data_IF_498050441070
#
_entry.id   IF_498050441070
#
_cell.length_a   1.000
_cell.length_b   1.000
_cell.length_c   1.000
_cell.angle_alpha   90.00
_cell.angle_beta   90.00
_cell.angle_gamma   90.00
#
_symmetry.space_group_name_H-M   'P 1'
#
loop_
_entity.id
_entity.type
_entity.pdbx_description
1 polymer ?
#
# COMPACT_ATOMS: atom_id res chain seq x y z
N UNK A 1 4.48 -6.80 -6.01
CA UNK A 1 3.80 -6.29 -5.72
C UNK A 1 4.09 -5.16 -6.38
N UNK A 2 3.40 -3.92 -7.10
CA UNK A 2 3.82 -2.67 -7.97
C UNK A 2 4.69 -2.10 -6.81
N UNK A 3 5.54 -1.72 -8.13
CA UNK A 3 6.74 -0.55 -6.87
C UNK A 3 7.23 0.23 -7.85
N UNK A 4 7.58 1.40 -8.02
CA UNK A 4 7.65 2.55 -9.37
C UNK A 4 9.18 3.28 -9.06
N UNK A 5 9.73 3.01 -10.00
CA UNK A 5 11.36 3.19 -9.97
C UNK A 5 11.69 3.74 -11.25
N UNK A 6 12.84 4.68 -10.77
CA UNK A 6 13.24 5.64 -12.14
C UNK A 6 14.67 5.53 -12.01
N UNK A 7 14.91 5.96 -13.21
CA UNK A 7 17.00 6.01 -13.16
C UNK A 7 17.20 6.65 -14.39
N UNK A 8 18.57 6.69 -14.60
CA UNK A 8 19.17 7.22 -16.00
C UNK A 8 20.01 6.33 -16.58
N UNK A 9 20.26 6.55 -17.78
CA UNK A 9 20.65 5.50 -19.13
C UNK A 9 21.51 6.68 -19.88
N UNK A 10 22.72 6.18 -19.96
CA UNK A 10 23.60 6.80 -20.94
C UNK A 10 23.38 6.34 -22.46
N UNK A 11 22.42 5.25 -22.87
CA UNK A 11 21.74 4.73 -23.87
C UNK A 11 20.79 5.51 -24.22
N UNK A 12 20.50 6.15 -25.78
CA UNK A 12 19.13 5.80 -26.10
C UNK A 12 18.76 5.10 -27.44
N UNK A 13 17.79 5.18 -26.55
CA UNK A 13 16.79 3.77 -27.06
C UNK A 13 15.33 4.43 -28.28
N UNK A 14 15.29 3.82 -29.62
CA UNK A 14 14.50 4.07 -29.89
C UNK A 14 13.10 3.83 -29.85
N UNK A 15 13.12 2.24 -28.93
CA UNK A 15 12.27 1.66 -28.75
C UNK A 15 12.55 1.05 -27.08
N UNK A 16 11.44 0.62 -26.40
CA UNK A 16 11.26 0.31 -24.98
C UNK A 16 11.45 -1.12 -24.38
N UNK A 17 10.52 -1.74 -25.95
CA UNK A 17 10.56 -3.12 -25.85
C UNK A 17 11.64 -4.19 -25.81
N UNK A 18 12.99 -4.06 -26.17
CA UNK A 18 13.86 -4.42 -26.21
C UNK A 18 14.15 -4.53 -24.44
N UNK A 19 14.22 -3.45 -24.13
CA UNK A 19 15.35 -3.24 -22.94
C UNK A 19 13.92 -3.92 -21.68
N UNK A 20 12.69 -3.77 -21.86
CA UNK A 20 11.48 -4.39 -21.42
C UNK A 20 11.62 -5.83 -21.26
N UNK A 21 11.83 -6.66 -22.21
CA UNK A 21 11.91 -8.18 -22.48
C UNK A 21 13.54 -8.39 -21.54
N UNK A 22 14.32 -7.80 -21.95
CA UNK A 22 15.52 -7.75 -21.78
C UNK A 22 15.98 -7.78 -20.09
N UNK A 23 15.09 -6.54 -19.12
CA UNK A 23 14.99 -6.70 -17.91
C UNK A 23 14.37 -8.09 -17.45
N UNK A 24 12.90 -8.11 -17.66
CA UNK A 24 12.26 -9.58 -17.68
C UNK A 24 13.41 -11.01 -17.57
N UNK A 25 13.84 -10.99 -18.69
CA UNK A 25 14.83 -11.65 -18.76
C UNK A 25 15.97 -11.83 -17.66
N UNK A 26 16.43 -11.38 -17.05
CA UNK A 26 17.43 -11.14 -16.17
C UNK A 26 16.91 -11.21 -14.81
N UNK A 27 15.99 -10.59 -14.62
CA UNK A 27 14.93 -11.12 -13.20
C UNK A 27 14.69 -12.30 -12.45
N UNK A 28 14.82 -12.48 -10.92
CA UNK A 28 14.83 -13.25 -10.63
C UNK A 28 12.93 -13.49 -10.93
N UNK A 29 12.50 -14.92 -10.74
CA UNK A 29 11.21 -14.87 -11.50
C UNK A 29 9.75 -14.33 -10.02
N UNK A 30 10.67 -13.64 -8.82
CA UNK A 30 9.19 -12.78 -7.80
C UNK A 30 9.50 -11.36 -8.34
N UNK A 31 10.67 -10.74 -9.08
CA UNK A 31 10.20 -9.81 -9.54
C UNK A 31 10.33 -9.49 -11.12
N UNK A 32 9.21 -8.98 -11.36
CA UNK A 32 8.79 -8.56 -13.02
C UNK A 32 8.14 -6.94 -13.47
N UNK A 33 9.07 -6.36 -14.22
CA UNK A 33 9.01 -5.15 -15.01
C UNK A 33 7.40 -5.04 -15.79
N UNK A 34 6.86 -4.52 -15.40
CA UNK A 34 5.23 -4.55 -16.27
C UNK A 34 4.88 -3.39 -17.02
N UNK A 35 6.08 -2.04 -16.85
CA UNK A 35 5.87 -1.02 -17.56
C UNK A 35 7.12 -0.39 -17.61
N UNK A 36 7.66 -0.01 -18.72
CA UNK A 36 8.78 0.95 -18.71
C UNK A 36 8.17 2.27 -20.01
N UNK A 37 8.49 3.49 -19.46
CA UNK A 37 8.11 4.60 -20.09
C UNK A 37 9.39 5.65 -20.14
N UNK A 38 9.37 6.87 -20.93
CA UNK A 38 9.85 7.81 -20.52
C UNK A 38 9.75 8.37 -19.76
N UNK A 39 10.35 9.09 -18.87
CA UNK A 39 9.61 10.41 -18.00
C UNK A 39 10.30 12.05 -18.56
N UNK A 40 9.80 13.17 -17.94
CA UNK A 40 10.55 13.92 -17.76
C UNK A 40 11.59 14.62 -16.91
N UNK A 41 12.63 15.23 -17.03
CA UNK A 41 13.80 15.13 -16.10
C UNK A 41 13.56 15.35 -14.79
N UNK A 42 12.67 16.32 -14.26
CA UNK A 42 12.41 16.54 -13.05
C UNK A 42 11.47 15.23 -12.46
N UNK A 43 11.30 13.96 -13.29
CA UNK A 43 10.63 13.55 -12.17
C UNK A 43 11.08 12.60 -11.24
N UNK A 44 10.83 12.24 -10.10
CA UNK A 44 11.69 11.19 -9.56
C UNK A 44 10.47 10.34 -8.72
N UNK A 45 10.72 9.09 -8.69
CA UNK A 45 9.51 7.90 -8.25
C UNK A 45 9.39 7.97 -7.17
N UNK A 46 10.72 9.01 -6.19
CA UNK A 46 10.00 8.79 -4.63
C UNK A 46 9.15 10.61 -4.04
N UNK A 47 9.85 11.54 -4.77
CA UNK A 47 9.92 12.74 -4.79
C UNK A 47 8.14 13.29 -5.51
N UNK A 48 7.81 12.58 -6.57
CA UNK A 48 6.86 13.26 -7.26
C UNK A 48 5.47 12.87 -6.97
N UNK A 49 5.68 12.00 -5.96
CA UNK A 49 4.30 11.16 -5.78
C UNK A 49 3.34 12.02 -4.95
N UNK A 50 2.06 11.74 -5.08
CA UNK A 50 1.01 12.65 -4.92
C UNK A 50 -0.16 11.37 -3.61
N UNK A 51 -0.19 10.16 -3.61
CA UNK A 51 -0.63 9.33 -2.70
C UNK A 51 0.19 8.29 -3.13
N UNK A 52 -0.16 6.95 -2.36
CA UNK A 52 -0.05 6.11 -1.83
C UNK A 52 -0.77 5.11 -1.53
N UNK A 53 -1.40 3.99 -2.04
CA UNK A 53 -2.60 3.13 -1.73
C UNK A 53 -1.96 1.77 -1.21
N UNK A 54 -1.77 1.23 -0.06
CA UNK A 54 -1.41 0.36 0.93
C UNK A 54 -2.95 -0.25 1.03
N UNK A 55 -2.69 -2.29 0.84
CA UNK A 55 -3.43 -3.01 1.26
C UNK A 55 -3.21 -3.77 2.05
N UNK A 56 -3.88 -3.88 3.39
CA UNK A 56 -4.13 -5.44 3.98
C UNK A 56 -4.80 -6.37 3.77
N UNK A 57 -4.97 -7.32 3.59
CA UNK A 57 -5.25 -8.60 3.49
C UNK A 57 -5.60 -9.61 4.52
N UNK A 58 -6.83 -9.45 4.70
CA UNK A 58 -7.10 -10.15 5.93
C UNK A 58 -8.02 -11.55 5.85
N UNK A 59 -7.58 -13.00 5.75
CA UNK A 59 -8.05 -14.22 5.34
C UNK A 59 -9.37 -14.57 7.11
N UNK A 60 -10.45 -14.34 7.11
CA UNK A 60 -10.87 -14.09 8.15
C UNK A 60 -12.36 -15.57 8.21
N UNK A 61 -11.75 -16.62 8.37
CA UNK A 61 -12.37 -18.34 8.63
C UNK A 61 -12.15 -18.96 9.63
N UNK A 62 -12.68 -19.91 10.43
CA UNK A 62 -11.78 -20.23 11.19
C UNK A 62 -10.29 -21.26 10.11
N UNK A 63 -10.67 -21.46 8.88
CA UNK A 63 -9.45 -22.52 7.88
C UNK A 63 -8.84 -21.58 6.94
N UNK A 64 -7.23 -21.60 6.97
CA UNK A 64 -6.84 -20.70 6.32
C UNK A 64 -6.83 -21.51 4.76
N UNK A 65 -7.69 -20.80 4.01
CA UNK A 65 -6.80 -21.30 1.83
C UNK A 65 -5.82 -21.52 2.02
N UNK A 66 -4.92 -22.13 1.52
CA UNK A 66 -3.96 -22.45 1.54
C UNK A 66 -3.07 -21.79 0.76
N UNK A 67 -3.89 -21.06 -0.32
CA UNK A 67 -3.78 -20.11 -1.87
C UNK A 67 -3.20 -19.21 -1.28
N UNK A 68 -4.20 -18.51 -0.05
CA UNK A 68 -4.07 -16.97 0.80
C UNK A 68 -2.55 -16.83 1.55
N UNK A 69 -2.00 -18.17 2.29
CA UNK A 69 -1.07 -17.86 3.08
C UNK A 69 -0.06 -17.15 2.95
N UNK A 70 0.64 -16.70 1.78
CA UNK A 70 1.46 -16.05 2.14
C UNK A 70 1.28 -14.59 1.49
N UNK A 71 0.01 -14.16 1.64
CA UNK A 71 -0.63 -12.64 1.23
C UNK A 71 -1.38 -12.41 1.75
N UNK A 72 -1.93 -13.04 2.80
CA UNK A 72 -2.78 -12.24 3.48
C UNK A 72 -3.08 -12.85 5.27
N UNK A 73 -3.34 -12.02 6.32
CA UNK A 73 -3.09 -13.00 7.50
C UNK A 73 -4.65 -13.37 7.75
N UNK A 74 -3.96 -14.22 8.20
CA UNK A 74 -5.67 -15.32 9.08
C UNK A 74 -6.05 -14.98 10.62
N UNK A 75 -7.50 -14.67 10.55
CA UNK A 75 -8.10 -14.92 11.58
C UNK A 75 -9.22 -15.89 11.87
N UNK A 76 -8.95 -16.68 12.97
CA UNK A 76 -9.77 -17.92 12.97
C UNK A 76 -11.06 -16.75 14.02
N UNK A 77 -10.69 -15.77 14.77
CA UNK A 77 -11.29 -15.14 15.26
C UNK A 77 -12.45 -14.70 13.89
N UNK A 78 -13.65 -15.05 14.27
CA UNK A 78 -14.76 -14.02 13.75
C UNK A 78 -14.71 -12.03 13.63
N UNK A 79 -14.73 -11.82 13.04
CA UNK A 79 -14.35 -10.25 13.35
C UNK A 79 -15.02 -9.47 13.00
N UNK A 80 -15.64 -8.36 13.17
CA UNK A 80 -16.91 -7.62 13.37
C UNK A 80 -16.62 -6.25 12.33
N UNK A 81 -16.87 -6.51 10.94
CA UNK A 81 -15.99 -5.27 10.06
C UNK A 81 -16.80 -3.64 9.96
N UNK A 82 -18.23 -4.05 10.82
CA UNK A 82 -18.87 -2.61 11.29
C UNK A 82 -18.35 -1.94 12.50
N UNK A 83 -17.98 -2.79 13.57
CA UNK A 83 -16.54 -2.35 14.29
C UNK A 83 -15.50 -1.44 13.95
N UNK A 84 -14.81 -2.27 13.09
CA UNK A 84 -13.46 -1.83 12.09
C UNK A 84 -13.71 -0.77 11.63
N UNK A 85 -15.05 -0.95 10.50
CA UNK A 85 -15.56 0.60 9.98
C UNK A 85 -15.49 1.55 10.58
N UNK A 86 -16.22 1.29 11.70
CA UNK A 86 -16.51 2.72 12.74
C UNK A 86 -14.76 2.70 13.61
N UNK A 87 -14.00 2.66 13.59
CA UNK A 87 -13.11 2.69 14.31
C UNK A 87 -12.21 3.58 13.28
N UNK A 88 -11.93 2.76 12.02
CA UNK A 88 -11.13 3.40 10.90
C UNK A 88 -11.75 4.92 10.26
N UNK A 89 -12.77 5.36 10.45
CA UNK A 89 -13.37 6.30 10.36
C UNK A 89 -12.43 7.77 11.65
N UNK A 90 -12.03 7.45 12.39
CA UNK A 90 -11.20 8.44 12.89
C UNK A 90 -9.82 8.26 12.85
N UNK A 91 -9.45 7.23 12.17
CA UNK A 91 -7.81 7.80 10.99
C UNK A 91 -8.55 8.60 10.17
N UNK A 92 -9.42 9.00 9.45
CA UNK A 92 -9.51 9.70 8.14
C UNK A 92 -9.33 11.25 8.90
N UNK A 93 -8.40 12.57 8.33
CA UNK A 93 -8.25 13.60 8.23
C UNK A 93 -6.84 13.56 8.72
N UNK A 94 -6.31 14.70 9.28
CA UNK A 94 -4.82 15.36 9.37
C UNK A 94 -4.54 14.92 11.03
N UNK A 95 -3.78 13.47 11.21
CA UNK A 95 -3.58 13.66 12.85
C UNK A 95 -1.71 13.45 12.87
N UNK A 96 -1.29 13.25 14.07
CA UNK A 96 -0.19 13.16 14.46
C UNK A 96 -0.20 11.47 14.63
N UNK A 97 0.25 10.98 13.34
CA UNK A 97 0.35 9.08 13.85
C UNK A 97 1.88 8.71 14.64
N UNK A 98 2.73 9.42 15.46
CA UNK A 98 3.37 8.76 16.08
C UNK A 98 3.46 7.91 16.99
N UNK A 99 1.93 7.52 17.62
CA UNK A 99 1.48 6.54 18.21
C UNK A 99 1.27 5.08 17.07
N UNK A 100 1.22 5.28 16.39
CA UNK A 100 1.04 4.04 15.39
C UNK A 100 2.72 3.77 14.32
N UNK A 101 3.66 5.05 14.97
CA UNK A 101 5.12 4.81 14.15
C UNK A 101 6.14 4.00 14.91
N UNK A 102 6.76 3.17 14.57
CA UNK A 102 8.16 2.54 15.14
C UNK A 102 9.31 3.42 15.38
N UNK A 103 9.31 4.09 14.48
CA UNK A 103 10.03 5.50 14.73
C UNK A 103 9.48 6.83 13.88
N UNK A 104 9.18 8.18 14.98
CA UNK A 104 8.80 8.80 14.13
C UNK A 104 10.10 9.99 13.83
N UNK A 105 10.08 10.55 12.73
CA UNK A 105 11.02 11.25 11.82
C UNK A 105 10.18 12.65 12.44
N UNK A 106 10.08 13.78 12.65
CA UNK A 106 9.49 15.15 12.85
C UNK A 106 8.13 15.78 11.40
N UNK A 107 7.96 14.49 10.61
CA UNK A 107 7.20 14.73 9.74
C UNK A 107 5.67 14.36 9.76
N UNK A 108 5.10 15.27 9.70
CA UNK A 108 3.50 14.70 9.62
C UNK A 108 2.77 14.18 8.88
N UNK A 109 2.38 12.82 8.88
CA UNK A 109 1.72 11.54 8.12
C UNK A 109 0.58 12.24 7.62
N UNK A 110 0.69 12.49 6.23
CA UNK A 110 -0.84 12.88 5.70
C UNK A 110 -1.83 12.41 6.02
N UNK A 111 -3.01 12.69 5.75
CA UNK A 111 -4.45 12.18 5.81
C UNK A 111 -4.86 10.78 5.23
N UNK A 112 -4.37 9.99 6.06
CA UNK A 112 -5.02 8.16 5.92
C UNK A 112 -6.56 7.91 5.16
N UNK A 113 -6.73 7.91 4.11
CA UNK A 113 -8.28 7.34 3.86
C UNK A 113 -8.46 6.39 3.75
N UNK A 114 -9.01 5.36 4.67
CA UNK A 114 -9.13 4.29 5.09
C UNK A 114 -10.74 3.64 4.43
N UNK A 115 -10.13 2.71 3.44
CA UNK A 115 -11.56 1.94 2.77
C UNK A 115 -11.33 0.56 3.26
N UNK A 116 -12.75 0.13 3.50
CA UNK A 116 -12.94 -1.59 3.73
C UNK A 116 -13.72 -2.10 2.35
N UNK A 117 -13.14 -3.10 1.65
CA UNK A 117 -13.80 -3.65 0.59
C UNK A 117 -14.27 -4.89 1.50
N UNK A 118 -15.60 -5.06 1.05
CA UNK A 118 -15.82 -6.80 1.80
C UNK A 118 -16.16 -7.43 0.65
N UNK A 119 -15.97 -8.99 1.17
CA UNK A 119 -16.08 -10.16 0.34
C UNK A 119 -15.31 -11.47 1.25
N UNK A 120 -14.66 -12.35 0.74
CA UNK A 120 -14.39 -13.69 1.14
C UNK A 120 -13.51 -12.99 2.08
N UNK A 121 -12.33 -12.46 1.44
CA UNK A 121 -10.99 -12.02 1.41
C UNK A 121 -11.56 -10.70 2.34
N UNK A 122 -11.52 -10.04 3.29
CA UNK A 122 -11.33 -8.76 4.08
C UNK A 122 -10.39 -8.21 3.73
N UNK A 123 -10.37 -6.79 3.44
CA UNK A 123 -9.46 -5.47 2.90
C UNK A 123 -9.45 -4.66 3.21
N UNK A 124 -8.49 -3.78 4.09
CA UNK A 124 -8.26 -2.50 4.81
C UNK A 124 -6.94 -1.69 3.66
N UNK A 125 -7.94 -0.90 2.81
CA UNK A 125 -6.69 0.18 2.16
C UNK A 125 -6.77 0.88 2.77
N UNK A 126 -5.36 1.89 2.87
CA UNK A 126 -5.23 2.99 3.22
C UNK A 126 -4.45 3.54 2.35
N UNK A 127 -4.96 4.65 2.22
CA UNK A 127 -4.21 6.17 1.18
C UNK A 127 -3.93 6.85 1.84
N UNK A 128 -2.54 7.70 1.41
CA UNK A 128 -2.00 8.80 1.90
C UNK A 128 -0.52 9.77 1.45
N UNK A 129 -0.36 10.52 1.40
CA UNK A 129 0.79 11.17 0.67
C UNK A 129 2.19 10.91 1.24
N UNK A 130 1.75 10.07 2.51
CA UNK A 130 2.96 9.43 3.07
C UNK A 130 2.49 8.29 4.26
N UNK A 131 3.47 7.59 4.74
CA UNK A 131 3.22 7.34 5.78
C UNK A 131 4.89 6.44 6.65
N UNK A 132 4.66 7.12 8.15
CA UNK A 132 5.46 6.29 9.11
C UNK A 132 5.83 5.03 8.77
N UNK A 133 7.16 4.74 9.34
CA UNK A 133 7.82 3.69 9.38
C UNK A 133 6.65 2.12 10.14
N UNK A 134 6.42 1.50 9.73
CA UNK A 134 4.92 0.83 10.08
C UNK A 134 3.53 0.73 10.84
N UNK A 135 3.57 2.65 9.92
CA UNK A 135 2.01 2.82 10.37
C UNK A 135 0.98 2.15 9.95
N UNK A 136 0.98 1.57 8.62
CA UNK A 136 -0.34 0.96 8.20
C UNK A 136 -0.77 -0.29 9.34
N UNK A 137 0.41 -0.64 9.42
CA UNK A 137 0.66 -2.65 10.09
C UNK A 137 0.32 -1.99 11.48
N UNK A 138 0.48 -0.85 12.00
CA UNK A 138 0.23 -0.84 13.07
C UNK A 138 -1.50 -0.65 13.47
N UNK A 139 -1.71 0.45 12.76
CA UNK A 139 -3.55 0.63 12.52
C UNK A 139 -4.07 -0.56 12.24
N UNK A 140 -3.89 -1.41 11.12
CA UNK A 140 -4.12 -2.81 10.97
C UNK A 140 -4.93 -3.31 12.49
N UNK A 141 -2.80 -3.76 12.69
CA UNK A 141 -3.17 -4.18 14.30
C UNK A 141 -4.41 -4.01 15.27
N UNK A 142 -4.53 -3.15 15.34
CA UNK A 142 -5.60 -1.86 16.11
C UNK A 142 -6.86 -2.47 15.68
N UNK A 143 -7.12 -2.59 14.63
CA UNK A 143 -8.53 -2.32 13.74
C UNK A 143 -8.73 -4.28 14.12
N UNK A 144 -7.91 -5.03 14.14
CA UNK A 144 -8.38 -6.48 14.22
C UNK A 144 -8.59 -6.86 15.92
N UNK A 145 -8.01 -6.18 17.01
CA UNK A 145 -8.34 -6.27 18.36
C UNK A 145 -10.07 -5.78 18.57
N UNK A 146 -10.25 -4.31 17.75
CA UNK A 146 -11.87 -3.95 17.91
C UNK A 146 -12.63 -4.82 16.72
N UNK A 147 -12.20 -5.10 15.81
CA UNK A 147 -12.82 -6.63 15.13
C UNK A 147 -13.34 -7.47 15.94
N UNK A 148 -12.20 -8.04 16.91
CA UNK A 148 -12.91 -9.10 17.88
C UNK A 148 -13.57 -8.53 19.10
N UNK A 149 -14.09 -7.36 18.90
CA UNK A 149 -14.59 -6.59 20.12
C UNK A 149 -14.20 -6.59 21.72
N UNK A 150 -12.92 -7.07 21.91
CA UNK A 150 -11.52 -7.10 22.75
C UNK A 150 -11.17 -5.85 23.26
N UNK A 151 -11.35 -4.26 22.16
CA UNK A 151 -11.42 -3.23 22.51
C UNK A 151 -12.37 -2.57 21.80
N UNK A 152 -12.82 -0.95 22.35
CA UNK A 152 -13.79 -0.25 21.83
C UNK A 152 -13.47 0.66 20.60
N UNK A 153 -14.27 0.81 19.45
CA UNK A 153 -13.95 1.91 18.63
C UNK A 153 -13.39 2.93 18.92
N UNK A 154 -13.87 3.09 20.35
CA UNK A 154 -13.44 5.03 20.77
C UNK A 154 -11.83 5.10 20.97
N UNK A 155 -11.39 3.80 21.06
CA UNK A 155 -9.97 4.08 21.55
C UNK A 155 -8.93 4.19 20.71
N UNK A 156 -9.24 4.56 19.34
CA UNK A 156 -8.41 5.42 18.59
C UNK A 156 -8.03 6.79 18.69
N UNK A 157 -9.10 7.70 18.76
CA UNK A 157 -9.10 8.90 19.28
C UNK A 157 -7.85 9.03 20.20
N UNK A 158 -8.40 8.01 21.32
CA UNK A 158 -7.33 8.02 22.46
C UNK A 158 -5.62 7.97 22.31
N UNK A 159 -5.92 6.88 21.49
CA UNK A 159 -4.23 6.61 21.01
C UNK A 159 -3.69 7.25 20.08
N UNK A 160 -4.34 8.34 19.25
CA UNK A 160 -4.05 9.42 18.45
C UNK A 160 -3.03 10.67 19.15
N UNK A 161 -4.23 11.14 20.30
CA UNK A 161 -4.11 12.28 20.92
C UNK A 161 -3.10 11.90 22.01
N UNK A 162 -2.37 10.54 22.54
CA UNK A 162 -1.33 10.47 23.41
C UNK A 162 -0.04 10.90 22.72
N UNK A 163 -0.09 10.58 21.29
CA UNK A 163 1.10 10.48 20.50
C UNK A 163 2.30 9.50 20.86
N UNK A 164 1.68 8.10 21.78
CA UNK A 164 2.99 7.59 22.21
C UNK A 164 2.62 6.14 22.28
N UNK A 165 3.89 5.53 21.09
CA UNK A 165 3.78 4.42 20.83
C UNK A 165 3.10 3.66 22.05
N UNK A 166 3.57 3.66 23.39
CA UNK A 166 3.36 2.92 24.52
C UNK A 166 2.12 2.48 24.70
N UNK A 167 1.12 3.85 24.93
CA UNK A 167 -0.57 3.45 24.55
C UNK A 167 -0.85 1.80 23.45
N UNK A 168 -0.43 2.55 22.57
CA UNK A 168 -1.12 1.61 20.89
C UNK A 168 -0.31 0.07 21.72
N UNK A 169 0.78 -0.05 22.08
CA UNK A 169 1.21 -1.21 22.69
C UNK A 169 0.67 -2.01 23.98
N UNK A 170 0.12 -1.69 24.61
CA UNK A 170 -1.43 -1.85 25.40
C UNK A 170 -2.20 -2.71 24.98
N UNK A 171 -2.52 -2.29 23.66
CA UNK A 171 -3.84 -3.21 22.92
C UNK A 171 -3.31 -4.06 21.67
N UNK A 172 -2.21 -3.89 21.34
CA UNK A 172 -2.02 -4.13 20.18
C UNK A 172 -0.53 -4.95 19.78
N UNK A 173 -0.60 -5.84 18.88
CA UNK A 173 0.68 -6.07 18.70
C UNK A 173 1.12 -6.14 17.35
N UNK A 174 2.22 -6.10 16.72
CA UNK A 174 2.63 -5.57 15.22
C UNK A 174 2.09 -7.30 14.17
N UNK A 175 1.16 -7.10 13.63
CA UNK A 175 0.82 -8.11 12.30
C UNK A 175 1.61 -8.34 11.24
N UNK A 176 1.93 -9.48 10.94
CA UNK A 176 2.93 -10.01 9.93
C UNK A 176 3.11 -8.89 8.73
N UNK A 177 4.16 -9.04 7.97
CA UNK A 177 4.12 -8.45 6.61
C UNK A 177 3.24 -8.74 5.51
N UNK A 178 3.78 -10.51 5.47
CA UNK A 178 2.95 -10.79 4.56
C UNK A 178 1.24 -10.25 4.04
N UNK A 179 0.62 -10.01 4.91
CA UNK A 179 -0.75 -9.36 4.48
C UNK A 179 -0.97 -8.12 3.46
N UNK A 180 0.59 -7.22 3.73
CA UNK A 180 0.36 -6.02 3.16
C UNK A 180 0.65 -5.80 1.89
N UNK A 181 0.47 -5.56 1.01
CA UNK A 181 1.18 -4.86 -0.20
C UNK A 181 0.85 -3.15 -0.58
N UNK A 182 1.89 -2.99 -1.08
CA UNK A 182 1.73 -2.11 -2.10
C UNK A 182 0.75 -1.77 -3.01
N UNK A 183 -0.25 -1.32 -3.52
CA UNK A 183 -1.46 -1.22 -4.23
C UNK A 183 -1.21 -0.39 -5.91
N UNK A 184 -1.24 0.92 -5.47
CA UNK A 184 -0.76 2.06 -6.32
C UNK A 184 0.13 3.11 -5.66
N UNK A 185 0.80 3.89 -6.66
CA UNK A 185 1.17 4.97 -6.21
C UNK A 185 0.89 6.01 -7.49
N UNK A 186 0.84 7.17 -6.83
CA UNK A 186 -0.17 7.87 -7.48
C UNK A 186 0.65 9.25 -7.89
N UNK A 187 1.25 9.91 -9.17
CA UNK A 187 1.98 10.88 -9.54
C UNK A 187 0.74 11.92 -10.13
N UNK A 188 1.19 13.35 -10.40
CA UNK A 188 0.49 14.36 -10.58
C UNK A 188 0.60 14.45 -12.48
N UNK A 189 -0.47 14.63 -13.00
CA UNK A 189 -0.38 14.06 -14.47
C UNK A 189 0.97 14.78 -15.13
N UNK A 190 0.99 16.30 -14.79
CA UNK A 190 2.57 16.90 -15.38
C UNK A 190 3.98 15.89 -15.15
N UNK A 191 3.77 15.40 -14.11
CA UNK A 191 4.80 14.30 -14.25
C UNK A 191 4.41 13.62 -15.47
N UNK A 192 4.21 12.97 -15.25
CA UNK A 192 3.54 11.57 -16.45
C UNK A 192 3.35 11.92 -17.66
N UNK A 193 3.87 13.44 -18.03
CA UNK A 193 3.59 13.89 -19.63
C UNK A 193 5.33 13.32 -20.35
N UNK A 194 4.64 12.29 -21.01
CA UNK A 194 5.83 12.19 -22.15
C UNK A 194 6.99 13.47 -23.26
N UNK A 195 8.31 13.40 -22.71
CA UNK A 195 8.79 14.00 -23.57
C UNK A 195 8.56 14.20 -25.05
N UNK A 196 8.46 15.34 -25.72
CA UNK A 196 8.48 14.93 -27.27
C UNK A 196 9.82 14.23 -27.70
N UNK A 197 9.58 13.54 -28.79
CA UNK A 197 10.16 12.67 -29.52
C UNK A 197 10.97 11.35 -28.54
N UNK A 198 10.27 10.75 -27.62
CA UNK A 198 10.29 10.14 -26.86
C UNK A 198 10.02 8.60 -27.31
N UNK A 199 10.32 7.58 -26.92
CA UNK A 199 10.10 5.93 -27.46
C UNK A 199 8.28 5.61 -26.58
N UNK A 200 7.38 4.97 -27.61
CA UNK A 200 6.17 4.96 -27.00
C UNK A 200 6.51 3.83 -25.49
N UNK A 201 5.83 4.30 -24.19
CA UNK A 201 5.79 3.11 -23.11
C UNK A 201 5.91 2.07 -24.17
N UNK A 202 6.36 1.08 -23.17
CA UNK A 202 5.94 -0.50 -23.70
C UNK A 202 5.63 -1.22 -21.96
N UNK A 203 4.38 -1.63 -22.64
CA UNK A 203 3.79 -2.43 -21.78
C UNK A 203 4.07 -4.19 -22.15
N UNK A 204 4.62 -4.28 -22.59
CA UNK A 204 5.63 -5.82 -23.26
C UNK A 204 4.67 -6.36 -24.21
N UNK A 205 5.11 -7.49 -24.39
CA UNK A 205 4.63 -8.22 -25.32
C UNK A 205 2.42 -8.70 -25.31
N UNK A 206 2.16 -7.82 -23.91
CA UNK A 206 0.50 -7.98 -23.92
C UNK A 206 -0.05 -6.91 -23.48
N UNK A 207 -0.74 -6.79 -24.89
CA UNK A 207 -1.39 -5.54 -25.21
C UNK A 207 -2.80 -5.03 -23.98
N UNK A 208 -3.09 -3.75 -23.24
CA UNK A 208 -3.60 -3.25 -22.71
C UNK A 208 -3.88 -3.15 -21.03
N UNK A 209 -3.10 -2.59 -20.94
CA UNK A 209 -3.83 -2.17 -19.05
C UNK A 209 -4.41 -0.87 -19.15
N UNK A 210 -6.00 -1.14 -19.31
CA UNK A 210 -6.55 0.45 -19.81
C UNK A 210 -6.74 0.55 -17.97
N UNK A 211 -6.43 0.35 -17.45
CA UNK A 211 -6.70 0.65 -15.95
C UNK A 211 -5.59 -0.04 -14.84
N UNK A 212 -4.67 0.01 -14.10
CA UNK A 212 -4.18 -0.94 -13.25
C UNK A 212 -5.11 -1.47 -12.01
N UNK A 213 -6.17 -1.81 -12.50
CA UNK A 213 -6.92 -2.63 -11.76
C UNK A 213 -6.27 -4.45 -12.08
N UNK A 214 -5.87 -4.69 -10.88
CA UNK A 214 -5.59 -6.03 -11.24
C UNK A 214 -6.71 -6.97 -11.11
N UNK A 215 -7.35 -8.03 -11.62
CA UNK A 215 -8.09 -9.19 -11.86
C UNK A 215 -7.92 -10.11 -10.59
N UNK A 216 -8.42 -10.06 -9.64
CA UNK A 216 -8.27 -10.73 -8.70
C UNK A 216 -8.18 -12.15 -9.19
N UNK A 217 -7.48 -12.80 -8.49
CA UNK A 217 -7.69 -14.14 -7.83
C UNK A 217 -7.45 -14.80 -6.58
#
# INVERSE_FOLDING_TARGET
>A
MPAEAHFLTPFKYECLEGVHTALNGVLPPDIRVREVSPAIPEFHARFSVTSKVYRYKIYNDPVMDPFQRYYAYHSAYKLKASAMREAAQHFMGSHDFSAFANASRNDRAPNPFVVFLQGALMQIEVEGSGFLYRQVRNMVALLLQIGREAIPPSIVPVILESRDRKELAKHALSVPPHGLCLVSVNYREDHLRLPSDCPPPSFGRTHTVSKCKLPFY
#
